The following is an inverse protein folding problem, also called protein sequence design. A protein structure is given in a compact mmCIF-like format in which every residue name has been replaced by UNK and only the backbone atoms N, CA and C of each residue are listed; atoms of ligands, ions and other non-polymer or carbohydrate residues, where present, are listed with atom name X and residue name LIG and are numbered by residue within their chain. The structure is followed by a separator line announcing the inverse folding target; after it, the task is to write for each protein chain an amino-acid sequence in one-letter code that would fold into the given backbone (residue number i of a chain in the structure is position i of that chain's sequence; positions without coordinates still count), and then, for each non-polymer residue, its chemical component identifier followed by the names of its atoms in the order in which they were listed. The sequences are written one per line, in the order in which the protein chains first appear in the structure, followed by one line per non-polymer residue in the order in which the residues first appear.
data_IF_416541974876
#
_entry.id   IF_416541974876
#
_cell.length_a   1.000
_cell.length_b   1.000
_cell.length_c   1.000
_cell.angle_alpha   90.00
_cell.angle_beta   90.00
_cell.angle_gamma   90.00
#
_symmetry.space_group_name_H-M   'P 1'
#
loop_
_entity.id
_entity.type
_entity.pdbx_description
1 polymer ?
#
# COMPACT_ATOMS: atom_id res chain seq x y z
N UNK A 1 -18.58 27.88 10.21
CA UNK A 1 -17.83 26.50 9.67
C UNK A 1 -16.48 26.17 10.03
N UNK A 2 -15.83 26.66 10.96
CA UNK A 2 -14.48 26.69 11.85
C UNK A 2 -14.07 25.23 12.99
N UNK A 3 -15.08 25.67 13.44
CA UNK A 3 -15.18 24.48 14.78
C UNK A 3 -15.23 22.89 14.83
N UNK A 4 -16.07 22.52 13.66
CA UNK A 4 -15.69 21.20 13.06
C UNK A 4 -14.83 20.75 12.66
N UNK A 5 -13.93 21.19 12.42
CA UNK A 5 -12.48 20.54 11.81
C UNK A 5 -11.70 20.04 12.68
N UNK A 6 -11.88 20.70 14.26
CA UNK A 6 -11.24 20.83 14.97
C UNK A 6 -11.03 19.49 15.74
N UNK A 7 -12.66 19.33 16.08
CA UNK A 7 -13.04 18.19 16.72
C UNK A 7 -12.83 16.69 15.94
N UNK A 8 -13.07 16.49 15.12
CA UNK A 8 -12.35 15.51 14.08
C UNK A 8 -11.05 14.61 14.06
N UNK A 9 -10.46 15.77 14.45
CA UNK A 9 -8.70 15.54 14.63
C UNK A 9 -8.04 14.78 16.00
N UNK A 10 -9.00 15.32 16.71
CA UNK A 10 -8.59 14.85 18.07
C UNK A 10 -9.11 13.45 18.18
N UNK A 11 -9.55 12.26 17.49
CA UNK A 11 -10.18 11.26 17.54
C UNK A 11 -9.02 10.57 16.62
N UNK A 12 -8.65 10.87 15.49
CA UNK A 12 -7.71 10.21 13.94
C UNK A 12 -6.24 9.85 14.77
N UNK A 13 -5.62 10.74 15.86
CA UNK A 13 -4.52 10.19 16.19
C UNK A 13 -4.28 9.23 16.91
N UNK A 14 -5.41 8.63 17.65
CA UNK A 14 -4.99 7.66 18.63
C UNK A 14 -5.10 6.25 17.43
N UNK A 15 -6.23 6.21 16.76
CA UNK A 15 -6.52 4.62 16.26
C UNK A 15 -5.54 5.08 14.57
N UNK A 16 -5.23 6.17 13.88
CA UNK A 16 -4.35 5.72 12.66
C UNK A 16 -3.08 6.32 12.39
N UNK A 17 -2.40 5.97 12.16
CA UNK A 17 -1.00 6.18 11.55
C UNK A 17 -1.01 7.47 11.09
N UNK A 18 -0.07 8.32 11.80
CA UNK A 18 0.08 9.70 10.94
C UNK A 18 0.84 9.70 9.64
N UNK A 19 0.14 10.70 9.05
CA UNK A 19 0.89 10.57 7.20
C UNK A 19 2.42 10.48 6.98
N UNK A 20 2.96 10.50 8.44
CA UNK A 20 4.54 10.57 8.62
C UNK A 20 5.06 8.82 8.44
N UNK A 21 4.26 8.48 9.43
CA UNK A 21 4.20 6.72 10.23
C UNK A 21 3.67 6.05 8.43
N UNK A 22 2.52 6.40 7.64
CA UNK A 22 2.26 5.80 6.13
C UNK A 22 3.16 5.84 5.66
N UNK A 23 3.89 6.72 5.44
CA UNK A 23 4.44 6.81 4.26
C UNK A 23 6.12 6.02 4.61
N UNK A 24 6.20 5.73 5.56
CA UNK A 24 7.71 5.25 5.97
C UNK A 24 8.37 4.13 5.02
N UNK A 25 7.32 3.04 4.71
CA UNK A 25 7.79 2.29 4.07
C UNK A 25 7.96 2.72 2.82
N UNK A 26 7.20 2.92 2.33
CA UNK A 26 6.99 3.36 0.62
C UNK A 26 8.45 4.47 0.04
N UNK A 27 9.16 5.09 1.21
CA UNK A 27 10.09 6.11 1.57
C UNK A 27 11.46 5.04 1.18
N UNK A 28 11.10 4.54 2.56
CA UNK A 28 12.31 3.23 2.69
C UNK A 28 12.79 2.63 1.26
N UNK A 29 11.08 1.56 0.59
CA UNK A 29 11.64 0.67 -0.64
C UNK A 29 12.37 1.73 -1.58
N UNK A 30 12.04 3.25 -2.40
CA UNK A 30 12.29 4.15 -3.07
C UNK A 30 13.96 4.32 -2.51
N UNK A 31 13.95 4.50 -1.49
CA UNK A 31 15.68 5.46 -1.37
C UNK A 31 16.72 4.40 -0.19
N UNK A 32 16.14 3.20 0.41
CA UNK A 32 17.57 2.51 0.77
C UNK A 32 17.68 1.92 -0.12
N UNK A 33 19.96 1.97 0.11
CA UNK A 33 20.39 0.88 -0.50
C UNK A 33 19.90 -0.73 0.15
N UNK A 34 19.68 -0.95 1.40
CA UNK A 34 19.29 -2.41 1.83
C UNK A 34 18.49 -2.39 0.68
N UNK A 35 17.80 -1.74 0.18
CA UNK A 35 16.89 -3.12 -0.63
C UNK A 35 17.07 -2.84 -2.11
N UNK A 36 18.56 -2.25 -2.66
CA UNK A 36 18.37 -2.22 -3.99
C UNK A 36 18.41 -3.68 -4.57
N UNK A 37 17.72 -3.62 -5.79
CA UNK A 37 17.50 -4.97 -6.63
C UNK A 37 16.81 -6.00 -5.90
N UNK A 38 16.26 -5.61 -4.54
CA UNK A 38 15.12 -6.85 -4.02
C UNK A 38 13.41 -6.31 -4.71
N UNK A 39 13.41 -7.69 -5.60
CA UNK A 39 12.10 -7.30 -6.12
C UNK A 39 11.01 -8.51 -5.74
N UNK A 40 9.66 -8.49 -6.19
CA UNK A 40 8.71 -9.78 -5.88
C UNK A 40 8.46 -9.70 -4.24
N UNK A 41 9.25 -8.74 -3.40
CA UNK A 41 8.80 -9.10 -2.28
C UNK A 41 7.60 -8.25 -1.60
N UNK A 42 6.73 -8.30 -0.57
CA UNK A 42 5.87 -7.62 0.30
C UNK A 42 6.43 -7.01 1.51
N UNK A 43 6.15 -5.66 1.61
CA UNK A 43 6.80 -5.00 2.92
C UNK A 43 5.74 -4.00 3.56
N UNK A 44 6.05 -4.66 5.23
CA UNK A 44 4.99 -4.22 5.90
C UNK A 44 5.71 -3.18 7.08
N UNK A 45 5.57 -1.55 7.84
CA UNK A 45 6.35 -1.52 8.54
C UNK A 45 7.87 -1.57 8.47
N UNK A 46 8.39 -0.96 6.99
CA UNK A 46 9.93 -1.34 6.80
C UNK A 46 10.62 -2.45 6.71
N UNK A 47 9.91 -4.00 6.63
CA UNK A 47 9.98 -5.06 7.27
C UNK A 47 9.54 -5.99 6.29
N UNK A 48 10.39 -6.96 5.41
CA UNK A 48 9.47 -8.15 4.80
C UNK A 48 8.38 -8.95 5.40
N UNK A 49 7.35 -8.94 4.50
CA UNK A 49 6.23 -9.36 5.68
C UNK A 49 5.66 -10.67 4.61
N UNK A 50 5.47 -12.10 5.31
CA UNK A 50 4.73 -12.75 4.39
C UNK A 50 3.74 -12.58 3.83
N UNK A 51 2.98 -12.88 2.69
CA UNK A 51 1.90 -12.52 1.99
C UNK A 51 0.79 -13.82 2.30
N UNK A 52 -0.50 -13.05 2.50
CA UNK A 52 -1.34 -14.72 2.56
C UNK A 52 -1.16 -15.68 1.23
N UNK A 53 -1.50 -16.79 1.18
CA UNK A 53 -1.42 -17.83 0.24
C UNK A 53 -2.23 -16.98 -0.94
N UNK A 54 -3.64 -16.59 -0.19
CA UNK A 54 -4.60 -16.39 -1.54
C UNK A 54 -4.18 -15.12 -2.01
N UNK A 55 -3.04 -14.25 -1.69
CA UNK A 55 -2.16 -13.30 -2.78
C UNK A 55 -1.08 -13.83 -3.41
N UNK A 56 -0.61 -14.89 -3.29
CA UNK A 56 0.28 -15.69 -3.81
C UNK A 56 -0.33 -16.63 -5.62
N UNK A 57 -1.67 -16.01 -5.22
CA UNK A 57 -2.26 -17.22 -6.81
C UNK A 57 -2.00 -15.98 -7.91
N UNK A 58 -1.32 -16.93 -8.76
CA UNK A 58 -1.36 -16.11 -9.86
C UNK A 58 -2.31 -16.56 -11.01
N UNK A 59 -3.31 -17.48 -10.63
CA UNK A 59 -4.32 -17.59 -11.84
C UNK A 59 -5.53 -16.27 -11.45
N UNK A 60 -5.36 -16.55 -10.37
CA UNK A 60 -6.20 -14.67 -9.63
C UNK A 60 -5.97 -13.68 -9.75
N UNK A 61 -4.70 -13.04 -9.85
CA UNK A 61 -3.39 -11.94 -10.32
C UNK A 61 -3.69 -11.60 -12.08
N UNK A 62 -3.35 -12.50 -12.35
CA UNK A 62 -3.96 -12.87 -14.04
C UNK A 62 -5.22 -12.52 -14.55
N UNK A 63 -6.51 -13.33 -13.83
CA UNK A 63 -7.68 -12.64 -13.81
C UNK A 63 -7.78 -11.47 -13.87
N UNK A 64 -7.75 -10.98 -12.80
CA UNK A 64 -7.52 -9.67 -12.00
C UNK A 64 -7.33 -8.45 -13.06
N UNK A 65 -6.01 -8.61 -13.48
CA UNK A 65 -5.27 -7.57 -14.44
C UNK A 65 -6.15 -7.77 -15.65
N UNK A 66 -6.43 -9.09 -16.25
CA UNK A 66 -7.33 -9.23 -17.85
C UNK A 66 -8.30 -8.34 -17.41
N UNK A 67 -9.03 -8.47 -16.08
CA UNK A 67 -10.61 -7.48 -15.81
C UNK A 67 -10.11 -5.74 -15.93
N UNK A 68 -9.29 -5.81 -14.68
CA UNK A 68 -8.63 -4.61 -14.86
C UNK A 68 -8.43 -3.42 -16.14
N UNK A 69 -7.49 -4.41 -17.53
CA UNK A 69 -7.20 -3.53 -18.45
C UNK A 69 -8.78 -3.36 -19.25
N UNK A 70 -9.53 -4.45 -19.45
CA UNK A 70 -11.11 -3.95 -19.92
C UNK A 70 -11.68 -2.90 -19.04
N UNK A 71 -11.85 -2.77 -17.87
CA UNK A 71 -11.90 -1.05 -17.08
C UNK A 71 -11.76 0.03 -17.26
N UNK A 72 -10.05 0.21 -17.51
CA UNK A 72 -9.55 1.00 -18.10
C UNK A 72 -9.14 1.26 -19.71
N UNK A 73 -10.00 0.09 -20.15
CA UNK A 73 -10.02 0.39 -21.83
C UNK A 73 -8.31 0.49 -22.65
N UNK A 74 -7.41 -0.29 -21.76
CA UNK A 74 -6.49 -0.56 -22.92
C UNK A 74 -6.30 -1.66 -23.48
N UNK A 75 -6.88 -2.46 -23.42
CA UNK A 75 -7.66 -3.74 -24.13
C UNK A 75 -8.71 -3.02 -25.28
N UNK A 76 -8.94 -3.14 -26.56
CA UNK A 76 -10.25 -2.83 -26.82
C UNK A 76 -10.84 -4.55 -27.67
#
# INVERSE_FOLDING_TARGET
SCSVVLTHQQMSWAFFKSPLEGAQTSIYLASSPDVEGVSGKYFGDCKEEELLPKAMDDLVARKLWDISEVMVGLLK
#
